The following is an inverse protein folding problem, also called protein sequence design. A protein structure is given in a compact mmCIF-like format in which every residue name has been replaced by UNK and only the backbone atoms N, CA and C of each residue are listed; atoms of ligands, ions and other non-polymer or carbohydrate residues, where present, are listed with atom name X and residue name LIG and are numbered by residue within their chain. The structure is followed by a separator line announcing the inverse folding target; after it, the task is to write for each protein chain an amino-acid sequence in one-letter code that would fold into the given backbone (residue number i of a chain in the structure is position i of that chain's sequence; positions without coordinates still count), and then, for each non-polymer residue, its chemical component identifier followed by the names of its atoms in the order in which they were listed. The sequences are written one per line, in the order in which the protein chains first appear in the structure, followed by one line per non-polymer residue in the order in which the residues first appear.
data_IF_106880648344
#
_entry.id   IF_106880648344
#
_cell.length_a   1.000
_cell.length_b   1.000
_cell.length_c   1.000
_cell.angle_alpha   90.00
_cell.angle_beta   90.00
_cell.angle_gamma   90.00
#
_symmetry.space_group_name_H-M   'P 1'
#
loop_
_entity.id
_entity.type
_entity.pdbx_description
1 polymer ?
#
# COMPACT_ATOMS: atom_id res chain seq x y z
N UNK A 1 -2.05 23.81 -4.02
CA UNK A 1 -1.43 22.73 -4.21
C UNK A 1 -1.08 21.18 -3.49
N UNK A 2 -1.80 20.55 -3.77
CA UNK A 2 -1.60 19.08 -3.54
C UNK A 2 -0.94 17.97 -3.89
N UNK A 3 -0.08 16.78 -3.59
CA UNK A 3 0.16 16.12 -4.31
C UNK A 3 0.32 14.91 -3.90
N UNK A 4 -0.26 13.55 -4.50
CA UNK A 4 0.12 12.34 -3.94
C UNK A 4 1.21 11.61 -5.04
N UNK A 5 1.41 11.17 -3.79
CA UNK A 5 2.92 10.40 -4.30
C UNK A 5 2.81 8.69 -3.76
N UNK A 6 3.50 8.31 -4.63
CA UNK A 6 3.72 6.40 -4.51
C UNK A 6 4.71 6.60 -4.50
N UNK A 7 5.61 5.40 -3.31
CA UNK A 7 6.82 5.11 -3.37
C UNK A 7 6.50 3.53 -3.10
N UNK A 8 7.64 2.71 -3.01
CA UNK A 8 7.57 1.26 -3.05
C UNK A 8 8.32 0.97 -1.74
N UNK A 9 7.48 0.06 -1.21
CA UNK A 9 7.84 -0.28 0.28
C UNK A 9 8.34 -1.69 0.45
N UNK A 10 9.30 -2.40 1.21
CA UNK A 10 10.08 -3.39 1.40
C UNK A 10 10.26 -3.87 2.56
N UNK A 11 8.82 -4.27 3.75
CA UNK A 11 8.83 -4.58 4.41
C UNK A 11 8.58 -5.94 4.85
N UNK A 12 9.33 -6.87 4.57
CA UNK A 12 9.35 -8.45 4.79
C UNK A 12 8.78 -9.02 5.81
N UNK A 13 8.29 -8.23 6.95
CA UNK A 13 7.96 -8.90 8.29
C UNK A 13 6.68 -8.86 7.86
N UNK A 14 6.08 -7.24 7.93
CA UNK A 14 4.49 -6.67 7.79
C UNK A 14 4.43 -7.93 6.43
N UNK A 15 4.59 -8.46 5.59
CA UNK A 15 4.38 -9.05 4.31
C UNK A 15 3.76 -10.61 4.91
N UNK A 16 4.75 -11.18 5.41
CA UNK A 16 5.15 -12.34 6.31
C UNK A 16 3.81 -12.19 7.52
N UNK A 17 3.52 -11.11 8.11
CA UNK A 17 1.84 -11.17 9.28
C UNK A 17 1.06 -11.07 8.31
N UNK A 18 0.84 -10.37 6.98
CA UNK A 18 -0.20 -10.32 6.48
C UNK A 18 -0.73 -11.14 5.61
N UNK A 19 0.38 -11.64 4.56
CA UNK A 19 0.35 -12.53 3.26
C UNK A 19 0.37 -14.20 3.93
N UNK A 20 1.90 -14.36 4.25
CA UNK A 20 2.15 -15.49 4.49
C UNK A 20 1.71 -16.30 5.64
N UNK A 21 0.78 -15.34 6.62
CA UNK A 21 -0.04 -16.28 7.85
C UNK A 21 -0.99 -16.74 7.40
N UNK A 22 -1.06 -16.47 6.31
CA UNK A 22 -2.77 -17.44 5.53
C UNK A 22 -2.50 -18.74 4.84
N UNK A 23 -0.80 -18.98 4.37
CA UNK A 23 -0.23 -20.23 3.95
C UNK A 23 -0.63 -21.72 5.15
N UNK A 24 -0.26 -20.91 6.69
CA UNK A 24 -0.75 -21.72 7.60
C UNK A 24 -0.90 -20.88 8.73
N UNK A 25 -2.48 -21.09 9.14
CA UNK A 25 -3.01 -20.73 10.44
C UNK A 25 -3.09 -21.62 11.28
N UNK A 26 -2.47 -21.58 12.06
CA UNK A 26 -2.29 -22.78 12.92
C UNK A 26 -2.86 -24.19 12.69
N UNK A 27 -2.10 -24.67 11.90
CA UNK A 27 -2.10 -26.24 11.03
C UNK A 27 -2.89 -26.17 9.88
N UNK A 28 -3.75 -24.94 9.94
CA UNK A 28 -4.45 -25.00 9.04
C UNK A 28 -4.50 -23.99 7.27
N UNK A 29 -4.05 -24.27 6.50
CA UNK A 29 -3.76 -23.97 4.87
C UNK A 29 -5.08 -22.79 4.71
N UNK A 30 -5.08 -21.54 5.17
CA UNK A 30 -6.05 -20.86 4.43
C UNK A 30 -5.46 -19.98 3.19
N UNK A 31 -4.83 -20.58 2.13
CA UNK A 31 -4.60 -19.80 1.72
C UNK A 31 -5.25 -18.82 0.72
N UNK A 32 -6.69 -19.46 0.49
CA UNK A 32 -7.95 -18.79 -0.52
C UNK A 32 -8.08 -17.38 -0.16
N UNK A 33 -7.44 -17.16 1.52
CA UNK A 33 -7.90 -15.60 1.83
C UNK A 33 -6.94 -14.60 1.32
N UNK A 34 -5.99 -14.82 0.81
CA UNK A 34 -4.44 -14.05 -0.07
C UNK A 34 -5.26 -13.39 -0.94
N UNK A 35 -6.37 -14.21 -1.63
CA UNK A 35 -7.06 -13.10 -2.90
C UNK A 35 -7.56 -12.46 -2.69
N UNK A 36 -8.10 -12.59 -1.30
CA UNK A 36 -9.01 -11.22 -0.69
C UNK A 36 -8.12 -10.41 -0.10
N UNK A 37 -7.08 -10.28 0.53
CA UNK A 37 -6.84 -9.51 1.26
C UNK A 37 -5.35 -8.79 0.51
N UNK A 38 -4.88 -9.16 0.07
CA UNK A 38 -4.34 -8.65 -1.12
C UNK A 38 -4.56 -7.37 -2.23
N UNK A 39 -5.38 -7.09 -2.57
CA UNK A 39 -6.18 -5.89 -3.26
C UNK A 39 -7.12 -5.20 -1.89
N UNK A 40 -7.10 -5.51 -0.59
CA UNK A 40 -7.36 -4.38 0.58
C UNK A 40 -6.48 -3.45 0.75
N UNK A 41 -6.85 -2.28 0.67
CA UNK A 41 -5.44 -1.33 1.06
C UNK A 41 -5.78 -0.93 2.34
N UNK A 42 -4.39 -0.53 2.98
CA UNK A 42 -4.26 -0.48 4.38
C UNK A 42 -3.68 0.85 4.87
N UNK A 43 -4.10 1.51 5.70
CA UNK A 43 -3.47 2.92 6.01
C UNK A 43 -2.59 2.62 7.79
N UNK A 44 -1.16 2.65 7.36
CA UNK A 44 -0.46 2.03 8.68
C UNK A 44 0.86 3.60 8.63
N UNK A 45 1.39 3.67 9.57
CA UNK A 45 2.62 4.34 9.36
C UNK A 45 3.98 3.53 9.13
N UNK A 46 4.49 3.64 8.48
CA UNK A 46 5.85 2.99 7.90
C UNK A 46 7.30 3.87 8.43
N UNK A 47 8.29 2.77 8.31
CA UNK A 47 9.32 2.92 8.97
C UNK A 47 10.53 3.32 7.78
N UNK A 48 10.84 4.76 8.00
CA UNK A 48 11.44 5.21 6.31
C UNK A 48 12.39 4.53 5.86
N UNK A 49 13.12 3.35 6.92
CA UNK A 49 14.10 2.78 6.25
C UNK A 49 13.49 1.32 5.52
N UNK A 50 11.87 1.68 5.67
CA UNK A 50 11.23 0.14 4.67
C UNK A 50 10.59 0.78 3.26
N UNK A 51 11.24 2.08 3.06
CA UNK A 51 10.90 2.71 1.52
C UNK A 51 11.98 2.50 0.70
N UNK A 52 12.05 1.40 -0.40
CA UNK A 52 12.73 1.19 -1.30
C UNK A 52 12.86 1.86 -2.41
N UNK A 53 11.85 2.59 -2.85
CA UNK A 53 12.24 3.43 -3.86
C UNK A 53 12.12 4.90 -3.53
N UNK A 54 12.31 5.30 -4.70
CA UNK A 54 12.22 7.48 -4.80
C UNK A 54 10.47 7.64 -4.72
N UNK A 55 10.16 8.58 -3.98
CA UNK A 55 8.61 8.79 -3.86
C UNK A 55 8.14 9.43 -5.84
N UNK A 56 7.67 8.92 -6.29
CA UNK A 56 7.22 9.33 -7.62
C UNK A 56 5.48 10.11 -7.52
N UNK A 57 5.36 11.59 -8.07
CA UNK A 57 3.93 11.98 -7.97
C UNK A 57 3.21 11.18 -8.66
N UNK A 58 1.93 10.73 -8.48
CA UNK A 58 0.72 10.27 -9.56
C UNK A 58 -0.35 10.71 -9.50
N UNK A 59 -0.78 11.86 -8.66
CA UNK A 59 -1.42 12.93 -8.96
C UNK A 59 -1.67 14.45 -8.26
N UNK A 60 -2.04 15.16 -9.27
CA UNK A 60 -1.41 17.05 -8.79
C UNK A 60 -2.65 17.10 -8.59
N UNK A 61 -3.13 17.86 -7.52
CA UNK A 61 -4.58 18.31 -7.12
C UNK A 61 -4.64 20.10 -7.77
N UNK A 62 -5.65 20.23 -9.01
CA UNK A 62 -5.94 21.02 -10.14
C UNK A 62 -6.40 22.23 -9.20
N UNK A 63 -6.16 23.10 -9.10
CA UNK A 63 -7.07 24.47 -8.79
C UNK A 63 -8.02 24.62 -10.14
N UNK A 64 -9.38 24.50 -9.49
CA UNK A 64 -10.34 24.57 -10.54
C UNK A 64 -10.00 26.02 -10.69
N UNK A 65 -9.54 27.12 -11.69
CA UNK A 65 -9.75 28.12 -12.12
C UNK A 65 -11.16 27.96 -12.45
N UNK A 66 -12.77 28.18 -11.53
CA UNK A 66 -13.61 29.24 -12.00
C UNK A 66 -13.16 30.29 -13.00
N UNK A 67 -13.43 30.03 -14.28
CA UNK A 67 -13.15 31.25 -14.65
C UNK A 67 -12.51 31.16 -16.87
N UNK A 68 -13.74 30.31 -17.49
CA UNK A 68 -13.85 30.50 -19.09
C UNK A 68 -14.98 30.18 -18.91
N UNK A 69 -15.93 30.70 -18.49
CA UNK A 69 -17.35 31.15 -19.56
C UNK A 69 -17.12 32.29 -20.34
#
# INVERSE_FOLDING_TARGET
RCNISLAAVGDTRKHSDRIAFWDDVYGFKMTCMKKAVIPEAVVEVLKPETVISEPAVIKVGEEIVLGSF
#
